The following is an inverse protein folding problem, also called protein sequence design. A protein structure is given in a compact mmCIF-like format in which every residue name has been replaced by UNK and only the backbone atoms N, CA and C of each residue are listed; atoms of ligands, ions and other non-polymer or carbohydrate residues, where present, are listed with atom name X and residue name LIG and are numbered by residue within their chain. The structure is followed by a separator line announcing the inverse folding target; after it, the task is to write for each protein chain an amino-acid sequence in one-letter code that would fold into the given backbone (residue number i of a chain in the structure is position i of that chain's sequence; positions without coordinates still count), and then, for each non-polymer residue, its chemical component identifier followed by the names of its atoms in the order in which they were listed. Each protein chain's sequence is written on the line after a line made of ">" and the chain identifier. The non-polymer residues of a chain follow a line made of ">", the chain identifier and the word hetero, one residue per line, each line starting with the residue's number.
data_IF_455687117209
#
_entry.id   IF_455687117209
#
_cell.length_a   1.000
_cell.length_b   1.000
_cell.length_c   1.000
_cell.angle_alpha   90.00
_cell.angle_beta   90.00
_cell.angle_gamma   90.00
#
_symmetry.space_group_name_H-M   'P 1'
#
loop_
_entity.id
_entity.type
_entity.pdbx_description
1 polymer ?
#
# COMPACT_ATOMS: atom_id res chain seq x y z
N UNK A 1 13.45 -10.19 36.15
CA UNK A 1 12.50 -8.98 36.88
C UNK A 1 11.23 -9.35 36.00
N UNK A 2 10.44 -10.32 37.08
CA UNK A 2 8.83 -10.11 36.31
C UNK A 2 8.14 -9.11 36.60
N UNK A 3 6.90 -8.45 35.20
CA UNK A 3 6.66 -7.25 35.19
C UNK A 3 5.94 -7.16 36.31
N UNK A 4 5.69 -6.21 37.47
CA UNK A 4 4.37 -6.50 38.59
C UNK A 4 3.45 -6.18 37.50
N UNK A 5 2.40 -6.93 37.93
CA UNK A 5 1.35 -7.57 37.29
C UNK A 5 0.31 -6.38 38.21
N UNK A 6 -0.25 -5.32 38.18
CA UNK A 6 -1.40 -4.57 39.27
C UNK A 6 -2.81 -5.35 38.72
N UNK A 7 -3.56 -6.00 39.61
CA UNK A 7 -4.89 -6.36 38.95
C UNK A 7 -5.38 -7.22 37.96
N UNK A 8 -4.13 -7.85 36.87
CA UNK A 8 -3.95 -8.19 35.83
C UNK A 8 -3.77 -7.31 34.41
N UNK A 9 -3.65 -6.20 34.41
CA UNK A 9 -3.60 -5.87 33.15
C UNK A 9 -1.73 -5.05 33.60
N UNK A 10 -1.50 -5.04 32.46
CA UNK A 10 0.04 -4.35 32.44
C UNK A 10 0.69 -3.13 32.92
N UNK A 11 1.29 -2.41 33.02
CA UNK A 11 1.78 -1.44 33.37
C UNK A 11 1.08 0.09 32.56
N UNK A 12 1.31 0.92 33.16
CA UNK A 12 0.74 1.92 32.47
C UNK A 12 2.11 2.44 31.49
N UNK A 13 1.43 3.68 30.67
CA UNK A 13 2.51 3.63 29.42
C UNK A 13 3.73 4.69 29.91
N UNK A 14 3.21 5.84 31.22
CA UNK A 14 4.32 6.17 31.64
C UNK A 14 4.89 5.86 32.76
N UNK A 15 4.59 4.38 33.09
CA UNK A 15 5.37 4.27 33.98
C UNK A 15 6.73 3.01 32.72
N UNK A 16 6.86 2.84 31.69
CA UNK A 16 7.07 2.09 30.43
C UNK A 16 7.95 3.12 30.38
N UNK A 17 7.70 4.61 29.38
CA UNK A 17 8.24 5.80 29.33
C UNK A 17 9.65 6.09 30.41
N UNK A 18 8.99 6.40 31.53
CA UNK A 18 10.05 6.42 33.01
C UNK A 18 11.59 5.42 32.90
N UNK A 19 11.07 3.88 32.68
CA UNK A 19 11.97 2.93 32.76
C UNK A 19 12.78 3.06 31.25
N UNK A 20 12.24 2.94 30.33
CA UNK A 20 12.72 2.87 28.86
C UNK A 20 13.89 4.35 28.99
N UNK A 21 13.56 5.46 29.29
CA UNK A 21 14.31 6.32 29.24
C UNK A 21 15.20 6.61 30.45
N UNK A 22 15.50 5.71 31.16
CA UNK A 22 16.42 5.21 32.25
C UNK A 22 17.41 4.00 32.08
N UNK A 23 16.76 3.67 30.80
CA UNK A 23 17.61 2.59 30.00
C UNK A 23 18.60 3.46 29.27
N UNK A 24 20.21 2.54 29.04
CA UNK A 24 21.72 2.87 28.52
C UNK A 24 21.04 3.83 27.04
N UNK A 25 21.76 4.56 26.68
CA UNK A 25 22.20 5.31 25.34
C UNK A 25 21.91 5.05 23.68
N UNK A 26 22.08 3.39 23.87
CA UNK A 26 21.70 2.42 22.45
C UNK A 26 20.23 2.46 22.10
N UNK A 27 19.89 2.61 20.63
CA UNK A 27 18.86 2.00 20.02
C UNK A 27 18.22 1.09 20.99
N UNK A 28 17.08 0.73 20.50
CA UNK A 28 15.92 -0.51 21.23
C UNK A 28 15.00 -0.43 20.38
N UNK A 29 14.57 -1.86 19.93
CA UNK A 29 13.87 -2.18 19.03
C UNK A 29 12.39 -2.36 20.25
N UNK A 30 11.42 -1.27 19.95
CA UNK A 30 10.24 -1.42 19.98
C UNK A 30 9.03 -1.60 19.30
N UNK A 31 8.43 -2.82 19.95
CA UNK A 31 7.26 -3.38 19.04
C UNK A 31 5.86 -2.65 19.87
N UNK A 32 4.82 -2.52 18.73
CA UNK A 32 3.62 -2.01 19.36
C UNK A 32 2.59 -2.99 18.54
N UNK A 33 1.60 -3.23 19.36
CA UNK A 33 0.08 -4.13 18.95
C UNK A 33 -0.91 -3.14 19.35
N UNK A 34 -1.61 -3.05 18.17
CA UNK A 34 -2.92 -2.02 18.49
C UNK A 34 -4.64 -2.45 18.03
N UNK A 35 -5.23 -2.67 19.20
CA UNK A 35 -6.58 -3.41 19.44
C UNK A 35 -7.78 -2.58 18.74
N UNK A 36 -7.73 -2.48 17.47
CA UNK A 36 -8.90 -0.84 16.73
C UNK A 36 -10.38 -1.19 17.32
N UNK A 37 -10.47 -2.21 17.81
CA UNK A 37 -11.66 -2.76 18.11
C UNK A 37 -12.53 -2.57 19.60
N UNK A 38 -11.33 -1.93 20.73
CA UNK A 38 -12.08 -2.09 21.83
C UNK A 38 -13.18 -0.69 22.43
N UNK A 39 -13.23 0.07 22.05
CA UNK A 39 -14.25 1.33 21.91
C UNK A 39 -15.30 0.81 20.77
N UNK A 40 -15.45 0.18 19.78
CA UNK A 40 -16.31 -0.84 19.47
C UNK A 40 -17.41 -1.39 20.23
N UNK A 41 -16.38 -2.37 21.06
CA UNK A 41 -16.73 -3.09 21.97
C UNK A 41 -17.35 -2.50 22.71
N UNK A 42 -17.51 -1.41 23.64
CA UNK A 42 -17.30 -1.16 24.41
C UNK A 42 -18.90 -0.29 24.41
N UNK A 43 -19.48 0.11 23.42
CA UNK A 43 -20.27 1.02 22.54
C UNK A 43 -21.48 -0.07 22.20
N UNK A 44 -20.81 -1.21 21.65
CA UNK A 44 -21.96 -2.35 21.63
C UNK A 44 -22.29 -3.27 21.99
N UNK A 45 -21.65 -3.40 23.12
CA UNK A 45 -21.78 -4.56 24.80
C UNK A 45 -21.40 -4.05 25.73
N UNK A 46 -21.30 -2.78 25.84
CA UNK A 46 -21.05 -1.93 27.04
C UNK A 46 -19.46 -2.50 28.00
N UNK A 47 -19.43 -1.60 28.78
CA UNK A 47 -18.46 -1.19 29.65
C UNK A 47 -17.61 -2.98 30.27
N UNK A 48 -18.52 -3.45 30.83
CA UNK A 48 -17.72 -4.75 31.13
C UNK A 48 -17.43 -5.50 30.12
N UNK A 49 -17.88 -5.91 28.78
CA UNK A 49 -17.38 -6.52 27.99
C UNK A 49 -15.98 -6.04 27.12
N UNK A 50 -15.79 -4.53 27.17
CA UNK A 50 -14.68 -3.61 26.25
C UNK A 50 -13.35 -4.27 27.73
N UNK A 51 -13.50 -3.92 29.01
CA UNK A 51 -12.99 -4.33 30.27
C UNK A 51 -12.54 -5.76 29.86
N UNK A 52 -12.88 -6.42 30.01
CA UNK A 52 -12.77 -8.78 30.09
C UNK A 52 -12.20 -8.56 28.78
N UNK A 53 -12.49 -7.53 27.58
CA UNK A 53 -11.54 -8.04 26.33
C UNK A 53 -10.39 -7.19 26.54
N UNK A 54 -10.34 -5.96 27.13
CA UNK A 54 -8.92 -5.43 27.65
C UNK A 54 -8.17 -6.60 28.49
N UNK A 55 -8.55 -7.19 29.12
CA UNK A 55 -7.73 -8.16 30.46
C UNK A 55 -7.43 -9.10 29.34
N UNK A 56 -8.25 -9.89 29.14
CA UNK A 56 -7.83 -10.70 27.84
C UNK A 56 -6.71 -10.53 26.92
N UNK A 57 -6.81 -9.86 26.23
CA UNK A 57 -5.75 -8.74 25.20
C UNK A 57 -4.27 -8.52 26.52
N UNK A 58 -3.91 -7.98 27.24
CA UNK A 58 -2.90 -7.95 28.44
C UNK A 58 -2.31 -8.96 28.90
N UNK A 59 -3.16 -10.51 28.87
CA UNK A 59 -2.99 -11.59 29.03
C UNK A 59 -2.11 -12.30 27.91
N UNK A 60 -3.06 -11.89 26.62
CA UNK A 60 -2.56 -12.57 25.70
C UNK A 60 -1.14 -11.89 25.18
N UNK A 61 -0.38 -10.79 25.21
CA UNK A 61 0.16 -9.77 25.02
C UNK A 61 1.46 -10.26 25.87
N UNK A 62 1.40 -10.34 27.01
CA UNK A 62 2.36 -10.52 27.87
C UNK A 62 2.69 -11.82 28.06
N UNK A 63 1.73 -13.11 27.99
CA UNK A 63 2.10 -14.67 27.51
C UNK A 63 2.93 -14.89 26.14
N UNK A 64 2.23 -13.89 25.54
CA UNK A 64 2.92 -13.99 23.71
C UNK A 64 4.49 -13.46 23.43
N UNK A 65 4.84 -12.23 24.24
CA UNK A 65 5.96 -11.21 24.57
C UNK A 65 6.88 -12.04 25.27
N UNK A 66 6.70 -13.10 26.74
CA UNK A 66 7.56 -13.61 27.28
C UNK A 66 8.10 -15.20 25.96
N UNK A 67 7.31 -15.47 25.59
CA UNK A 67 7.21 -16.95 24.70
C UNK A 67 8.24 -16.83 23.87
N UNK A 68 8.12 -15.51 23.03
CA UNK A 68 8.33 -15.16 21.20
C UNK A 68 9.78 -14.47 22.21
N UNK A 69 9.59 -13.46 22.65
CA UNK A 69 10.93 -12.79 22.50
C UNK A 69 12.59 -13.06 23.85
N UNK A 70 11.90 -13.71 24.18
CA UNK A 70 13.08 -14.78 25.63
C UNK A 70 14.22 -13.89 26.30
N UNK A 71 14.10 -12.73 26.03
CA UNK A 71 14.50 -11.78 26.75
C UNK A 71 14.27 -10.53 27.88
N UNK A 72 15.08 -10.27 28.80
CA UNK A 72 14.48 -9.06 29.54
C UNK A 72 13.71 -7.95 28.21
N UNK A 73 12.32 -7.76 28.62
CA UNK A 73 11.26 -7.07 27.67
C UNK A 73 10.52 -5.97 28.90
N UNK A 74 11.22 -4.58 28.55
CA UNK A 74 9.66 -3.99 29.34
C UNK A 74 8.34 -4.05 28.00
N UNK A 75 7.04 -4.34 29.36
CA UNK A 75 6.13 -3.94 28.67
C UNK A 75 4.71 -2.85 28.97
N UNK A 76 3.62 -2.99 28.56
CA UNK A 76 3.28 -2.19 29.00
C UNK A 76 1.63 -1.52 28.19
N UNK A 77 0.84 -1.11 28.53
CA UNK A 77 -0.62 -1.11 27.83
C UNK A 77 -1.23 0.50 28.11
N UNK A 78 -1.47 1.15 27.16
CA UNK A 78 -1.70 2.53 27.17
C UNK A 78 -3.76 2.27 26.83
N UNK A 79 -4.51 2.34 27.76
CA UNK A 79 -5.87 2.20 27.91
C UNK A 79 -6.28 3.35 26.94
N UNK A 80 -6.11 4.39 26.65
CA UNK A 80 -6.67 5.61 26.12
C UNK A 80 -6.35 4.91 24.83
N UNK A 81 -5.21 4.61 24.06
CA UNK A 81 -5.07 4.39 23.01
C UNK A 81 -5.11 2.79 22.32
N UNK A 82 -5.51 2.24 23.08
CA UNK A 82 -5.28 0.38 22.68
C UNK A 82 -4.43 0.17 22.50
N UNK A 83 -3.54 0.58 22.91
CA UNK A 83 -2.27 -0.06 22.48
C UNK A 83 -1.18 -0.64 23.47
N UNK A 84 -1.08 -1.82 23.16
CA UNK A 84 0.32 -2.81 23.86
C UNK A 84 1.74 -2.72 23.42
N UNK A 85 2.64 -2.23 24.10
CA UNK A 85 4.36 -1.86 23.82
C UNK A 85 4.87 -2.93 24.61
N UNK A 86 6.14 -3.18 23.69
CA UNK A 86 7.00 -4.16 24.33
C UNK A 86 8.48 -3.39 23.94
N UNK A 87 9.63 -3.19 24.88
CA UNK A 87 10.71 -2.78 24.33
C UNK A 87 12.03 -3.88 24.91
N UNK A 88 12.64 -4.37 23.90
CA UNK A 88 14.18 -4.78 24.19
C UNK A 88 14.92 -4.08 24.95
N UNK A 89 14.86 -4.99 26.23
CA UNK A 89 15.86 -4.33 27.04
C UNK A 89 17.28 -4.65 27.08
N UNK A 90 17.65 -5.76 26.93
CA UNK A 90 19.04 -6.25 26.50
C UNK A 90 19.30 -7.46 25.84
N UNK A 91 20.24 -7.32 24.61
CA UNK A 91 20.62 -8.74 24.04
C UNK A 91 21.50 -9.72 24.94
N UNK A 92 20.48 -11.08 25.09
CA UNK A 92 20.28 -12.03 25.87
C UNK A 92 22.01 -12.18 26.89
N UNK A 93 21.17 -12.46 28.14
CA UNK A 93 22.28 -12.12 28.97
C UNK A 93 23.19 -13.46 29.75
N UNK A 94 22.89 -14.90 28.46
CA UNK A 94 23.66 -15.88 28.20
C UNK A 94 24.68 -15.29 27.29
N UNK A 95 25.75 -15.04 27.53
CA UNK A 95 27.25 -14.99 26.49
C UNK A 95 27.34 -16.41 25.55
N UNK A 96 26.29 -16.84 24.83
CA UNK A 96 25.94 -17.55 24.04
C UNK A 96 25.82 -16.99 22.34
N UNK A 97 26.73 -17.05 21.91
CA UNK A 97 26.29 -15.99 20.58
C UNK A 97 25.82 -17.09 19.72
N UNK A 98 24.88 -17.95 20.00
CA UNK A 98 24.20 -18.52 18.99
C UNK A 98 23.47 -18.50 19.28
N UNK A 99 22.23 -17.24 19.64
CA UNK A 99 21.10 -16.61 19.52
C UNK A 99 21.66 -15.41 18.11
N UNK A 100 21.43 -15.67 17.37
CA UNK A 100 21.03 -15.01 16.30
C UNK A 100 20.35 -13.56 16.73
N UNK A 101 20.29 -12.37 15.65
CA UNK A 101 19.33 -11.48 16.14
C UNK A 101 17.68 -12.13 15.59
N UNK A 102 17.12 -11.42 17.01
CA UNK A 102 15.40 -12.09 16.95
C UNK A 102 15.32 -11.00 16.02
N UNK A 103 14.34 -12.08 15.17
CA UNK A 103 14.17 -11.18 13.87
C UNK A 103 12.40 -10.72 14.33
N UNK A 104 12.42 -9.47 14.34
CA UNK A 104 11.88 -8.56 15.19
C UNK A 104 10.19 -8.81 14.16
N UNK A 105 10.38 -8.95 13.26
CA UNK A 105 9.05 -8.87 12.63
C UNK A 105 8.48 -10.50 12.58
N UNK A 106 8.93 -11.66 12.67
CA UNK A 106 8.25 -12.98 12.93
C UNK A 106 7.70 -13.08 14.03
N UNK A 107 8.70 -12.20 15.41
CA UNK A 107 8.27 -11.93 16.53
C UNK A 107 7.34 -11.50 17.00
N UNK A 108 6.66 -10.26 16.47
CA UNK A 108 5.94 -9.08 15.95
C UNK A 108 4.34 -10.02 15.70
N UNK A 109 5.33 -11.11 14.64
CA UNK A 109 3.60 -11.76 13.82
C UNK A 109 2.85 -13.03 14.24
N UNK A 110 3.87 -13.37 15.33
CA UNK A 110 3.77 -14.71 16.60
C UNK A 110 3.06 -13.90 18.03
N UNK A 111 3.23 -12.92 18.24
CA UNK A 111 2.30 -12.28 18.89
C UNK A 111 1.48 -11.91 18.73
N UNK A 112 1.17 -10.72 17.36
CA UNK A 112 -0.17 -10.87 16.75
C UNK A 112 -1.19 -11.98 16.74
N UNK A 113 -0.72 -13.08 15.87
CA UNK A 113 -1.44 -14.50 15.97
C UNK A 113 -2.16 -14.73 17.32
N UNK A 114 -0.77 -14.68 18.71
CA UNK A 114 -1.50 -15.24 19.77
C UNK A 114 -2.78 -14.09 20.33
N UNK A 115 -2.45 -12.34 19.85
CA UNK A 115 -3.56 -12.32 20.60
C UNK A 115 -4.79 -11.96 19.49
N UNK A 116 -4.80 -12.15 18.04
CA UNK A 116 -5.95 -12.33 17.79
C UNK A 116 -7.04 -13.62 18.06
N UNK A 117 -5.90 -14.60 18.06
CA UNK A 117 -6.94 -15.96 18.44
C UNK A 117 -7.44 -16.00 19.92
N UNK A 118 -6.97 -15.62 20.93
CA UNK A 118 -7.39 -15.11 22.20
C UNK A 118 -8.52 -14.17 21.90
N UNK A 119 -8.46 -12.60 21.70
CA UNK A 119 -9.65 -11.83 21.47
C UNK A 119 -10.83 -12.17 20.22
N UNK A 120 -10.66 -12.69 19.39
CA UNK A 120 -11.07 -13.16 17.63
C UNK A 120 -11.13 -11.57 17.69
N UNK A 121 -10.48 -10.72 17.55
CA UNK A 121 -10.15 -9.46 16.93
C UNK A 121 -8.90 -9.27 16.19
N UNK A 122 -8.80 -8.67 14.95
CA UNK A 122 -8.02 -7.83 14.42
C UNK A 122 -7.05 -7.07 14.79
N UNK A 123 -5.82 -7.26 14.98
CA UNK A 123 -4.69 -6.34 15.81
C UNK A 123 -3.48 -5.58 14.22
N UNK A 124 -3.53 -4.32 14.41
CA UNK A 124 -2.37 -3.49 14.09
C UNK A 124 -1.34 -3.72 14.49
N UNK A 125 -0.10 -4.06 13.85
CA UNK A 125 1.33 -4.55 14.46
C UNK A 125 2.26 -3.49 13.81
N UNK A 126 3.22 -2.96 14.47
CA UNK A 126 4.38 -2.21 14.19
C UNK A 126 5.58 -2.29 14.79
N UNK A 127 6.60 -1.63 14.40
CA UNK A 127 8.13 -1.78 14.48
C UNK A 127 8.93 -0.78 14.98
N UNK A 128 9.73 -0.07 16.15
CA UNK A 128 10.54 0.87 15.46
C UNK A 128 11.62 1.47 16.21
N UNK A 129 13.23 1.43 16.05
CA UNK A 129 14.05 1.84 17.04
C UNK A 129 13.55 2.80 17.80
N UNK A 130 13.73 2.79 19.04
CA UNK A 130 13.77 4.04 20.33
C UNK A 130 15.39 4.22 20.41
N UNK A 131 15.33 5.55 20.28
CA UNK A 131 16.67 6.37 20.42
C UNK A 131 17.01 7.38 21.44
N UNK A 132 17.14 7.50 22.40
CA UNK A 132 17.11 8.73 23.51
C UNK A 132 17.89 9.91 23.00
N UNK A 133 18.89 9.71 22.33
CA UNK A 133 19.51 11.13 21.53
C UNK A 133 18.65 12.05 20.78
N UNK A 134 18.33 11.33 19.95
CA UNK A 134 16.88 11.51 18.77
C UNK A 134 15.92 12.11 18.95
N UNK A 135 15.07 10.92 20.12
CA UNK A 135 13.82 10.95 20.58
C UNK A 135 13.28 11.76 21.39
N UNK A 136 14.43 11.66 22.36
CA UNK A 136 13.94 12.11 24.07
C UNK A 136 12.80 11.74 24.49
N UNK A 137 11.86 12.14 25.26
CA UNK A 137 10.59 11.65 26.23
C UNK A 137 9.48 11.54 25.32
N UNK A 138 9.81 11.88 23.84
CA UNK A 138 8.19 11.55 22.58
C UNK A 138 8.11 10.10 22.29
N UNK A 139 8.13 9.11 23.63
CA UNK A 139 7.59 7.94 23.43
C UNK A 139 6.60 7.59 22.05
N UNK A 140 5.04 8.65 22.31
CA UNK A 140 4.21 8.72 21.54
C UNK A 140 4.23 9.17 20.11
N UNK A 141 6.13 9.79 19.54
CA UNK A 141 6.04 10.37 18.28
C UNK A 141 6.46 8.67 17.57
N UNK A 142 7.40 8.04 18.74
CA UNK A 142 7.53 6.66 18.52
C UNK A 142 7.23 5.61 18.50
N UNK A 143 5.61 5.27 19.01
CA UNK A 143 4.75 4.76 18.58
C UNK A 143 3.84 4.76 17.40
N UNK A 144 3.65 6.09 17.10
CA UNK A 144 3.17 6.25 15.97
C UNK A 144 3.93 6.20 14.82
N UNK A 145 5.31 6.35 14.64
CA UNK A 145 6.09 6.04 13.34
C UNK A 145 6.17 4.20 13.55
N UNK A 146 5.89 3.50 15.03
CA UNK A 146 6.02 1.96 14.63
C UNK A 146 4.61 1.20 14.09
N UNK A 147 3.66 1.92 14.09
CA UNK A 147 2.43 2.00 13.86
C UNK A 147 2.01 2.38 12.19
N UNK A 148 2.83 3.46 11.36
CA UNK A 148 2.50 3.67 10.49
C UNK A 148 3.67 2.90 9.54
N UNK A 149 4.70 2.65 9.82
CA UNK A 149 5.23 1.62 9.60
C UNK A 149 5.14 -0.13 8.78
N UNK A 150 4.78 -0.33 10.36
CA UNK A 150 3.20 -1.50 10.43
C UNK A 150 2.58 -1.30 9.18
N UNK A 151 1.32 -0.69 9.14
CA UNK A 151 0.93 -0.29 8.06
C UNK A 151 1.43 -0.41 6.43
N UNK A 152 2.50 0.20 6.48
CA UNK A 152 3.03 0.29 5.09
C UNK A 152 4.01 -1.24 4.62
N UNK A 153 4.09 -1.76 5.54
CA UNK A 153 4.76 -3.50 5.05
C UNK A 153 3.57 -4.04 5.25
N UNK A 154 2.32 -4.19 5.85
CA UNK A 154 1.17 -4.75 5.26
C UNK A 154 0.61 -4.75 4.51
N UNK A 155 0.56 -3.19 3.75
CA UNK A 155 0.23 -2.72 2.32
C UNK A 155 0.96 -3.55 1.32
N UNK A 156 2.42 -3.60 1.08
CA UNK A 156 3.37 -3.97 0.82
C UNK A 156 3.28 -5.43 0.45
N UNK A 157 2.60 -5.98 2.21
CA UNK A 157 2.27 -7.51 1.69
C UNK A 157 1.37 -7.84 1.02
N UNK A 158 0.23 -7.55 0.90
CA UNK A 158 -1.34 -7.70 0.54
C UNK A 158 -0.49 -7.48 -1.13
N UNK A 159 0.14 -5.92 -1.37
CA UNK A 159 0.45 -6.05 -3.03
C UNK A 159 1.03 -7.32 -3.17
N UNK A 160 2.56 -7.70 -2.48
CA UNK A 160 2.96 -8.66 -3.61
C UNK A 160 2.16 -10.11 -3.39
N UNK A 161 1.31 -10.23 -2.07
CA UNK A 161 0.38 -11.65 -2.37
C UNK A 161 -0.59 -11.66 -3.52
N UNK A 162 -1.40 -10.31 -3.62
CA UNK A 162 -2.41 -9.80 -4.77
C UNK A 162 -1.53 -10.21 -6.29
N UNK A 163 -0.09 -9.67 -6.19
CA UNK A 163 0.80 -10.15 -7.53
C UNK A 163 0.83 -11.39 -8.00
N UNK A 164 1.28 -12.27 -6.81
CA UNK A 164 1.11 -13.67 -6.86
C UNK A 164 -0.03 -14.43 -7.35
N UNK A 165 -0.98 -14.07 -7.13
CA UNK A 165 -2.20 -14.80 -7.56
C UNK A 165 -2.84 -14.18 -9.11
N UNK A 166 -2.45 -12.60 -9.61
CA UNK A 166 -2.46 -12.23 -10.23
C UNK A 166 -1.17 -12.76 -11.55
N UNK A 167 -0.47 -13.33 -10.95
CA UNK A 167 0.69 -13.92 -12.17
C UNK A 167 0.19 -15.24 -12.59
N UNK A 168 -0.30 -16.11 -11.27
CA UNK A 168 -0.54 -17.58 -11.45
C UNK A 168 -1.79 -18.07 -12.42
N UNK A 169 -2.93 -16.82 -12.68
CA UNK A 169 -3.89 -17.12 -13.56
C UNK A 169 -3.80 -16.82 -15.15
N UNK A 170 -3.04 -15.65 -15.38
CA UNK A 170 -2.10 -16.28 -16.75
C UNK A 170 -1.27 -17.13 -17.12
N UNK A 171 -0.39 -17.36 -16.00
CA UNK A 171 0.70 -18.71 -16.42
C UNK A 171 0.00 -19.90 -16.44
N UNK A 172 -1.20 -20.51 -15.62
CA UNK A 172 -1.89 -21.63 -15.71
C UNK A 172 -2.70 -21.51 -17.35
N UNK A 173 -3.41 -20.26 -17.41
CA UNK A 173 -4.03 -19.88 -18.71
C UNK A 173 -2.79 -21.04 -19.71
N UNK A 174 -1.63 -19.60 -20.09
CA UNK A 174 -0.32 -20.56 -21.04
C UNK A 174 -0.44 -22.02 -20.93
N UNK A 175 -0.06 -22.36 -19.51
CA UNK A 175 0.25 -24.39 -19.61
C UNK A 175 -0.46 -24.95 -20.20
N UNK A 176 -2.09 -24.56 -19.39
CA UNK A 176 -3.18 -25.39 -19.73
C UNK A 176 -3.85 -25.28 -21.70
N UNK A 177 -2.96 -24.35 -22.46
CA UNK A 177 -3.47 -24.04 -23.63
C UNK A 177 -2.32 -24.92 -24.37
N UNK A 178 -0.88 -24.66 -23.90
CA UNK A 178 0.25 -25.40 -24.58
C UNK A 178 0.38 -27.17 -24.10
N UNK A 179 0.09 -27.43 -23.31
CA UNK A 179 -0.53 -28.65 -22.78
C UNK A 179 -0.93 -29.23 -23.63
N UNK A 180 -2.82 -28.90 -24.17
CA UNK A 180 -3.56 -29.42 -25.12
C UNK A 180 -3.16 -29.52 -26.77
N UNK A 181 -2.09 -28.65 -26.74
CA UNK A 181 -1.15 -28.01 -27.90
C UNK A 181 -0.33 -29.78 -27.98
N UNK A 182 0.16 -29.61 -27.06
CA UNK A 182 1.09 -31.08 -26.91
C UNK A 182 0.64 -32.62 -27.40
N UNK A 183 -0.65 -32.32 -26.47
CA UNK A 183 -1.12 -33.57 -25.84
C UNK A 183 -2.40 -34.55 -26.93
N UNK A 184 -2.89 -33.28 -27.33
CA UNK A 184 -4.03 -33.82 -28.32
C UNK A 184 -3.97 -32.85 -30.06
N UNK A 185 -4.33 -33.75 -30.68
CA UNK A 185 -4.48 -33.56 -32.40
C UNK A 185 -5.26 -32.53 -32.52
N UNK A 186 -5.44 -31.18 -32.57
CA UNK A 186 -6.37 -30.13 -32.97
C UNK A 186 -6.43 -29.47 -33.98
N UNK A 187 -7.76 -28.99 -34.75
CA UNK A 187 -7.63 -28.62 -36.09
C UNK A 187 -6.38 -27.20 -35.98
N UNK A 188 -6.39 -26.85 -37.01
CA UNK A 188 -5.69 -25.36 -37.42
C UNK A 188 -6.00 -24.33 -36.77
N UNK A 189 -7.66 -23.78 -37.29
CA UNK A 189 -8.10 -22.74 -36.54
C UNK A 189 -8.28 -23.09 -34.95
N UNK A 190 -8.41 -23.97 -34.20
CA UNK A 190 -8.11 -24.10 -32.96
C UNK A 190 -6.63 -23.96 -32.19
N UNK A 191 -5.61 -24.18 -33.10
CA UNK A 191 -4.22 -24.39 -33.27
C UNK A 191 -4.18 -22.57 -32.57
N UNK A 192 -3.95 -22.41 -33.69
CA UNK A 192 -3.81 -20.60 -34.13
C UNK A 192 -4.59 -20.21 -32.86
N UNK A 193 -5.87 -20.25 -32.65
CA UNK A 193 -6.60 -19.00 -31.15
C UNK A 193 -5.31 -19.93 -30.08
N UNK A 194 -5.38 -20.92 -29.73
CA UNK A 194 -4.55 -21.11 -28.13
C UNK A 194 -3.14 -20.49 -28.25
N UNK A 195 -2.79 -20.49 -29.58
CA UNK A 195 -1.42 -19.63 -29.81
C UNK A 195 -1.32 -18.72 -29.47
N UNK A 196 -2.64 -17.76 -29.86
CA UNK A 196 -2.70 -16.56 -29.94
C UNK A 196 -2.83 -16.08 -28.52
N UNK A 197 -4.40 -17.18 -27.45
CA UNK A 197 -4.41 -16.54 -26.40
C UNK A 197 -3.22 -16.83 -25.58
N UNK A 198 -2.16 -17.65 -25.38
CA UNK A 198 -1.03 -18.32 -25.02
C UNK A 198 -0.09 -16.96 -24.98
N UNK A 199 -0.17 -16.14 -26.19
CA UNK A 199 1.26 -15.20 -26.01
C UNK A 199 0.23 -14.40 -25.92
N UNK A 200 -0.96 -13.70 -26.08
CA UNK A 200 -1.48 -12.69 -25.05
C UNK A 200 -1.77 -12.76 -23.65
N UNK A 201 -1.51 -14.21 -23.06
CA UNK A 201 -0.86 -14.32 -21.72
C UNK A 201 -0.41 -14.08 -21.17
N UNK A 202 1.08 -13.96 -21.99
CA UNK A 202 2.42 -13.82 -21.59
C UNK A 202 2.73 -12.57 -21.83
N UNK A 203 2.27 -11.56 -22.78
CA UNK A 203 2.59 -10.02 -23.18
C UNK A 203 1.86 -9.41 -21.46
N UNK A 204 0.24 -10.16 -20.79
CA UNK A 204 0.23 -9.50 -19.70
C UNK A 204 0.64 -9.87 -18.65
N UNK A 205 1.56 -10.97 -18.47
CA UNK A 205 2.19 -11.19 -17.85
C UNK A 205 3.75 -10.46 -17.64
N UNK A 206 4.42 -10.13 -19.04
CA UNK A 206 5.14 -9.11 -18.97
C UNK A 206 5.04 -7.58 -18.25
N UNK A 207 4.20 -6.94 -18.46
CA UNK A 207 3.13 -6.03 -18.58
C UNK A 207 3.22 -5.52 -16.67
N UNK A 208 2.87 -6.98 -15.87
CA UNK A 208 2.87 -7.13 -15.01
C UNK A 208 4.00 -7.11 -13.79
N UNK A 209 4.94 -7.65 -14.73
CA UNK A 209 6.46 -7.56 -13.75
C UNK A 209 6.86 -6.23 -14.19
N UNK A 210 6.84 -5.55 -15.50
CA UNK A 210 6.89 -4.31 -15.49
C UNK A 210 6.33 -3.40 -14.50
N UNK A 211 5.03 -3.35 -13.99
CA UNK A 211 4.62 -2.63 -13.14
C UNK A 211 4.78 -2.91 -11.60
N UNK A 212 5.29 -4.53 -11.94
CA UNK A 212 5.96 -4.66 -10.30
C UNK A 212 7.06 -3.86 -9.89
N UNK A 213 7.90 -4.36 -10.97
CA UNK A 213 9.90 -3.69 -10.71
C UNK A 213 9.47 -1.74 -10.57
N UNK A 214 8.30 -1.43 -11.43
CA UNK A 214 8.32 0.26 -10.88
C UNK A 214 7.92 0.86 -9.68
N UNK A 215 6.90 -0.26 -9.60
CA UNK A 215 6.66 0.01 -7.45
C UNK A 215 7.91 -0.25 -6.93
N UNK A 216 8.75 -1.22 -6.97
CA UNK A 216 10.17 -1.68 -6.47
C UNK A 216 10.85 -0.73 -6.13
N UNK A 217 11.60 -0.19 -7.40
CA UNK A 217 11.91 0.82 -7.81
C UNK A 217 11.80 2.39 -7.35
N UNK A 218 10.14 2.23 -7.08
CA UNK A 218 9.98 3.74 -5.97
C UNK A 218 10.07 3.63 -4.35
N UNK A 219 9.69 2.17 -4.15
CA UNK A 219 9.98 1.78 -2.50
C UNK A 219 11.76 1.97 -2.16
N UNK A 220 12.70 1.73 -3.23
CA UNK A 220 14.23 1.66 -2.79
C UNK A 220 14.96 3.40 -2.97
N UNK A 221 13.85 4.32 -3.49
CA UNK A 221 14.13 5.86 -3.88
C UNK A 221 12.96 6.66 -2.77
N UNK A 222 12.40 6.39 -1.47
CA UNK A 222 11.40 6.62 -1.06
C UNK A 222 12.31 8.42 -0.31
N UNK A 223 13.20 7.91 0.07
CA UNK A 223 14.09 8.76 0.87
C UNK A 223 14.43 10.26 0.29
N UNK A 224 14.39 10.28 -1.05
CA UNK A 224 15.01 11.06 -2.40
C UNK A 224 13.50 11.68 -2.49
N UNK A 225 12.47 11.50 -2.58
CA UNK A 225 11.47 11.77 -3.39
C UNK A 225 11.35 13.68 -2.63
N UNK A 226 11.41 13.45 -1.25
CA UNK A 226 10.59 14.84 -1.01
C UNK A 226 11.28 16.47 -1.40
N UNK A 227 12.38 16.48 -2.16
CA UNK A 227 13.38 17.76 -3.19
C UNK A 227 12.58 17.43 -4.44
N UNK A 228 12.72 16.59 -5.10
CA UNK A 228 12.36 16.42 -6.81
C UNK A 228 11.64 16.82 -7.01
N UNK A 229 11.36 18.25 -8.33
CA UNK A 229 10.50 18.60 -9.12
C UNK A 229 10.77 18.36 -10.40
N UNK A 230 9.62 18.00 -11.25
CA UNK A 230 9.58 17.62 -12.99
C UNK A 230 9.16 19.03 -13.34
N UNK A 231 9.03 18.46 -14.65
CA UNK A 231 8.94 20.00 -15.64
C UNK A 231 7.12 19.74 -15.65
N UNK A 232 5.87 19.81 -15.61
CA UNK A 232 4.59 19.81 -16.62
C UNK A 232 4.43 19.67 -17.69
N UNK A 233 4.70 20.31 -18.45
CA UNK A 233 5.11 20.59 -19.99
C UNK A 233 5.61 19.19 -20.24
N UNK A 234 6.63 18.90 -20.08
CA UNK A 234 7.59 17.73 -20.70
C UNK A 234 6.97 16.23 -20.14
N UNK A 235 6.27 16.52 -18.67
CA UNK A 235 5.56 15.03 -18.74
C UNK A 235 4.61 14.73 -19.76
N UNK A 236 3.97 15.91 -19.76
CA UNK A 236 2.24 15.97 -20.49
C UNK A 236 2.78 15.48 -21.89
N UNK A 237 3.34 16.26 -22.64
CA UNK A 237 4.10 15.69 -24.05
C UNK A 237 4.75 14.27 -24.08
N UNK A 238 5.68 13.82 -23.33
CA UNK A 238 5.97 12.23 -22.94
C UNK A 238 5.11 12.17 -23.20
N UNK A 239 4.13 11.51 -22.58
CA UNK A 239 2.88 10.74 -22.08
C UNK A 239 2.18 10.78 -23.32
N UNK A 240 1.33 12.04 -24.08
CA UNK A 240 0.80 12.03 -25.09
C UNK A 240 1.87 11.45 -26.51
N UNK A 241 2.77 11.53 -26.31
CA UNK A 241 3.72 10.74 -27.63
C UNK A 241 3.64 9.34 -27.53
N UNK A 242 3.53 8.98 -25.64
CA UNK A 242 3.67 7.72 -25.35
C UNK A 242 2.44 6.70 -25.43
N UNK A 243 1.09 7.51 -25.66
CA UNK A 243 -0.13 6.82 -26.14
C UNK A 243 -0.84 6.94 -27.64
N UNK A 244 0.39 7.88 -28.74
CA UNK A 244 -0.19 8.34 -29.42
C UNK A 244 -0.26 6.96 -30.70
N UNK A 245 0.47 6.37 -30.67
CA UNK A 245 0.03 5.21 -31.27
C UNK A 245 -1.13 4.12 -31.02
N UNK A 246 -1.55 4.10 -29.79
CA UNK A 246 -2.35 3.29 -29.26
C UNK A 246 -3.83 4.17 -29.56
N UNK A 247 -3.95 5.40 -29.57
CA UNK A 247 -5.03 6.10 -29.58
C UNK A 247 -5.44 5.88 -31.85
N UNK A 248 -4.24 6.30 -32.13
CA UNK A 248 -4.55 5.73 -33.53
C UNK A 248 -4.97 4.81 -33.93
N UNK A 249 -4.48 3.63 -33.48
CA UNK A 249 -5.24 2.15 -33.45
C UNK A 249 -6.52 1.93 -32.99
N UNK A 250 -6.85 2.75 -32.52
CA UNK A 250 -8.25 2.55 -31.88
C UNK A 250 -9.55 3.85 -32.41
N UNK A 251 -8.72 4.44 -33.23
CA UNK A 251 -9.51 5.76 -33.81
C UNK A 251 -9.60 6.61 -32.74
N UNK A 252 -9.29 6.89 -31.79
CA UNK A 252 -9.08 8.08 -30.66
C UNK A 252 -8.46 9.15 -30.94
N UNK A 253 -9.37 10.61 -30.36
CA UNK A 253 -8.90 11.42 -30.81
C UNK A 253 -8.80 11.89 -29.18
N UNK A 254 -6.88 11.87 -29.47
CA UNK A 254 -6.35 12.45 -27.78
C UNK A 254 -6.30 14.13 -28.35
N UNK A 255 -7.06 15.06 -27.37
CA UNK A 255 -6.61 16.31 -27.31
C UNK A 255 -6.04 16.90 -25.74
N UNK A 256 -5.24 17.65 -26.03
CA UNK A 256 -4.20 17.93 -25.04
C UNK A 256 -4.44 19.77 -25.24
N UNK A 257 -5.29 20.31 -23.90
CA UNK A 257 -5.60 21.39 -23.68
C UNK A 257 -4.32 22.63 -23.53
N UNK A 258 -4.07 23.77 -22.97
CA UNK A 258 -2.92 24.38 -23.17
C UNK A 258 -2.18 24.07 -21.81
N UNK A 259 -1.21 24.07 -21.48
CA UNK A 259 -0.23 23.19 -20.63
C UNK A 259 0.78 24.30 -19.89
N UNK A 260 0.32 24.87 -18.83
CA UNK A 260 1.11 26.09 -18.44
C UNK A 260 2.51 25.51 -18.02
N UNK A 261 3.58 26.81 -17.85
CA UNK A 261 4.58 26.37 -17.44
C UNK A 261 4.87 26.56 -16.10
N UNK A 262 4.43 24.94 -15.51
CA UNK A 262 5.10 24.53 -13.98
C UNK A 262 5.75 23.81 -13.86
N UNK A 263 6.70 23.82 -12.37
CA UNK A 263 6.79 22.86 -12.09
C UNK A 263 6.23 22.40 -10.73
N UNK A 264 6.39 20.86 -10.46
CA UNK A 264 5.38 20.20 -9.95
C UNK A 264 6.29 19.34 -8.48
N UNK A 265 6.04 18.85 -7.47
CA UNK A 265 7.01 18.02 -6.44
C UNK A 265 6.78 16.65 -6.89
N UNK A 266 7.19 16.14 -8.10
CA UNK A 266 7.04 14.98 -8.63
C UNK A 266 8.41 15.11 -9.46
N UNK A 267 9.43 13.93 -9.84
CA UNK A 267 10.11 14.09 -11.46
C UNK A 267 9.20 13.73 -12.50
N UNK A 268 9.89 14.45 -13.30
CA UNK A 268 9.11 13.99 -14.91
C UNK A 268 8.93 13.30 -15.02
N UNK A 269 9.95 11.79 -15.43
CA UNK A 269 9.53 10.61 -15.34
C UNK A 269 8.41 9.74 -14.64
N UNK A 270 8.18 10.03 -13.64
CA UNK A 270 7.23 9.60 -12.86
C UNK A 270 5.80 10.13 -12.99
N UNK A 271 5.67 11.51 -13.15
CA UNK A 271 4.52 12.23 -13.59
C UNK A 271 4.03 11.84 -15.23
N UNK A 272 4.93 11.43 -15.79
CA UNK A 272 4.93 10.56 -17.13
C UNK A 272 4.36 9.57 -16.98
N UNK A 273 4.62 8.54 -16.05
CA UNK A 273 4.09 7.01 -15.89
C UNK A 273 3.17 7.44 -15.21
N UNK A 274 2.28 8.39 -14.56
CA UNK A 274 0.85 8.34 -14.01
C UNK A 274 -0.06 8.86 -15.33
N UNK A 275 0.81 9.68 -16.10
CA UNK A 275 -0.48 10.16 -17.24
C UNK A 275 -0.16 9.19 -18.15
N UNK A 276 0.86 8.18 -18.26
CA UNK A 276 0.36 7.22 -19.59
C UNK A 276 -0.32 6.03 -19.27
N UNK A 277 -0.33 6.21 -17.78
CA UNK A 277 -1.73 4.84 -17.70
C UNK A 277 -2.91 5.40 -17.43
N UNK A 278 -2.97 6.91 -17.23
CA UNK A 278 -4.57 7.95 -17.04
C UNK A 278 -4.79 7.55 -18.62
N UNK A 279 -3.96 8.12 -19.03
CA UNK A 279 -4.34 8.30 -20.92
C UNK A 279 -5.01 6.39 -22.11
N UNK A 280 -3.69 5.88 -21.17
CA UNK A 280 -4.02 4.31 -21.84
C UNK A 280 -5.28 4.12 -21.03
N UNK A 281 -5.40 4.29 -20.32
CA UNK A 281 -6.73 3.84 -19.31
C UNK A 281 -8.26 4.34 -20.14
N UNK A 282 -7.68 5.82 -20.42
CA UNK A 282 -9.39 6.67 -21.22
C UNK A 282 -9.40 6.09 -22.78
N UNK A 283 -7.73 5.67 -23.33
CA UNK A 283 -8.35 5.10 -24.34
C UNK A 283 -8.57 3.64 -24.49
N UNK A 284 -8.70 3.07 -23.81
CA UNK A 284 -8.96 1.25 -23.37
C UNK A 284 -10.13 1.22 -23.43
N UNK A 285 -11.08 2.10 -22.45
CA UNK A 285 -12.20 2.30 -22.05
C UNK A 285 -13.34 3.31 -22.52
N UNK A 286 -12.52 4.16 -23.32
CA UNK A 286 -13.37 5.07 -24.30
C UNK A 286 -13.82 4.35 -25.50
N UNK A 287 -14.87 4.56 -26.20
CA UNK A 287 -15.70 3.85 -26.91
C UNK A 287 -14.64 4.04 -28.57
N UNK A 288 -14.96 3.09 -29.33
CA UNK A 288 -13.69 3.11 -30.45
C UNK A 288 -14.71 4.60 -31.68
N UNK A 289 -13.12 5.38 -32.19
CA UNK A 289 -13.21 6.26 -32.57
C UNK A 289 -13.81 7.59 -31.69
N UNK A 290 -13.73 7.56 -30.16
CA UNK A 290 -14.25 7.99 -29.69
C UNK A 290 -13.34 9.32 -29.29
N UNK A 291 -13.11 10.16 -28.10
CA UNK A 291 -12.39 11.13 -27.81
C UNK A 291 -12.03 11.11 -26.05
N UNK A 292 -10.66 11.29 -25.78
CA UNK A 292 -9.98 11.75 -24.67
C UNK A 292 -9.61 13.17 -24.63
N UNK A 293 -9.62 13.84 -23.68
CA UNK A 293 -9.05 15.08 -23.06
C UNK A 293 -8.04 15.14 -22.28
N UNK A 294 -7.22 15.66 -22.00
CA UNK A 294 -6.48 16.06 -21.09
C UNK A 294 -6.47 17.76 -20.87
N UNK A 295 -6.52 18.10 -19.51
CA UNK A 295 -6.95 19.72 -19.43
C UNK A 295 -6.19 19.79 -18.05
N UNK A 296 -5.51 20.57 -18.25
CA UNK A 296 -4.74 20.91 -16.96
C UNK A 296 -5.06 22.90 -16.36
N UNK A 297 -5.31 22.92 -15.11
CA UNK A 297 -5.60 24.21 -14.77
C UNK A 297 -4.91 24.21 -13.06
N UNK A 298 -3.84 25.46 -13.25
CA UNK A 298 -2.73 25.84 -12.54
C UNK A 298 -3.16 27.24 -11.92
N UNK A 299 -4.03 27.82 -11.75
CA UNK A 299 -4.81 29.05 -11.76
C UNK A 299 -4.17 29.30 -10.01
N UNK A 300 -4.44 28.15 -9.59
CA UNK A 300 -4.23 28.22 -8.01
C UNK A 300 -2.15 27.46 -7.67
N UNK A 301 -2.20 28.99 -6.86
CA UNK A 301 -0.45 28.63 -6.98
C UNK A 301 0.37 28.07 -5.91
N UNK A 302 -0.37 27.29 -5.13
CA UNK A 302 -0.25 26.19 -4.24
C UNK A 302 -0.44 24.58 -4.94
N UNK A 303 -0.92 24.73 -6.23
CA UNK A 303 -1.67 22.71 -6.59
C UNK A 303 -1.28 23.46 -7.95
N UNK A 304 -1.60 22.43 -8.47
CA UNK A 304 -1.70 22.00 -10.49
C UNK A 304 -2.82 20.70 -10.09
N UNK A 305 -3.87 21.19 -10.70
CA UNK A 305 -4.92 20.23 -11.44
C UNK A 305 -4.66 19.74 -12.46
N UNK A 306 -4.71 18.63 -13.05
CA UNK A 306 -4.36 17.65 -14.25
C UNK A 306 -6.43 16.55 -14.46
N UNK A 307 -6.65 17.18 -15.19
CA UNK A 307 -7.90 15.51 -15.78
C UNK A 307 -7.58 15.35 -16.67
N UNK A 308 -8.14 13.89 -16.68
CA UNK A 308 -7.95 13.30 -17.96
C UNK A 308 -9.57 12.63 -18.55
N UNK A 309 -9.84 13.27 -19.39
CA UNK A 309 -11.87 12.73 -19.65
C UNK A 309 -11.78 11.96 -20.38
N UNK A 310 -12.70 11.14 -20.33
CA UNK A 310 -12.54 9.78 -21.70
C UNK A 310 -14.77 9.52 -21.64
N UNK A 311 -14.83 9.68 -22.90
CA UNK A 311 -16.39 9.11 -23.21
C UNK A 311 -16.55 7.65 -23.12
N UNK A 312 -16.41 7.00 -22.38
CA UNK A 312 -16.64 5.45 -22.24
C UNK A 312 -17.67 5.45 -21.02
N UNK A 313 -18.34 3.98 -20.78
CA UNK A 313 -19.51 4.08 -19.88
C UNK A 313 -19.48 4.47 -18.91
N UNK A 314 -18.08 5.42 -18.44
CA UNK A 314 -18.02 5.67 -16.92
C UNK A 314 -17.92 4.72 -15.81
N UNK A 315 -17.87 5.05 -14.38
CA UNK A 315 -17.23 3.72 -13.46
C UNK A 315 -18.45 4.99 -12.23
N UNK A 316 -19.17 3.93 -11.68
CA UNK A 316 -20.29 3.96 -10.82
C UNK A 316 -19.79 4.26 -9.26
N UNK A 317 -20.89 5.27 -8.39
CA UNK A 317 -19.86 5.72 -7.18
C UNK A 317 -19.33 4.44 -6.71
N UNK A 318 -20.21 3.61 -6.47
CA UNK A 318 -19.86 2.70 -5.83
C UNK A 318 -18.20 1.78 -6.06
N UNK A 319 -17.80 2.08 -7.30
CA UNK A 319 -16.61 1.55 -7.52
C UNK A 319 -15.76 2.68 -8.15
N UNK A 320 -15.29 3.94 -7.44
CA UNK A 320 -14.26 4.71 -7.83
C UNK A 320 -13.66 4.72 -6.70
N UNK A 321 -13.95 4.60 -5.55
CA UNK A 321 -12.64 3.59 -4.62
C UNK A 321 -12.16 2.60 -5.10
N UNK A 322 -12.78 1.57 -5.47
CA UNK A 322 -12.32 0.01 -5.48
C UNK A 322 -11.33 0.10 -6.77
N UNK A 323 -11.52 1.28 -8.35
CA UNK A 323 -10.86 1.42 -8.86
C UNK A 323 -9.16 1.41 -8.90
N UNK A 324 -8.96 1.87 -7.68
CA UNK A 324 -7.22 2.39 -7.25
C UNK A 324 -6.81 1.03 -6.38
N UNK A 325 -7.91 0.17 -6.19
CA UNK A 325 -7.40 -0.80 -5.60
C UNK A 325 -6.64 -1.88 -6.13
N UNK A 326 -5.55 -2.31 -5.54
CA UNK A 326 -4.43 -3.48 -6.41
C UNK A 326 -5.55 -4.81 -6.72
N UNK A 327 -4.84 -5.09 -8.14
CA UNK A 327 -6.04 -6.43 -8.62
C UNK A 327 -7.67 -5.76 -8.69
N UNK A 328 -8.19 -4.79 -8.81
CA UNK A 328 -9.22 -4.75 -8.94
C UNK A 328 -10.26 -4.51 -10.00
N UNK A 329 -10.71 -5.22 -10.81
CA UNK A 329 -11.25 -4.87 -12.39
C UNK A 329 -12.25 -4.12 -12.08
N UNK A 330 -12.72 -3.35 -12.49
CA UNK A 330 -14.28 -2.61 -12.65
C UNK A 330 -14.97 -3.98 -13.66
N UNK A 331 -16.37 -4.34 -13.25
CA UNK A 331 -17.25 -5.20 -13.51
C UNK A 331 -17.78 -5.26 -15.22
N UNK A 332 -16.66 -4.51 -16.23
CA UNK A 332 -17.56 -4.54 -17.21
C UNK A 332 -16.33 -4.57 -18.30
N UNK A 333 -14.54 -4.55 -17.77
CA UNK A 333 -13.72 -4.45 -18.39
C UNK A 333 -12.50 -5.89 -18.14
N UNK A 334 -12.72 -6.81 -19.41
CA UNK A 334 -11.93 -8.02 -19.60
C UNK A 334 -10.28 -7.43 -19.98
N UNK A 335 -10.12 -5.99 -20.29
CA UNK A 335 -8.38 -6.05 -20.79
C UNK A 335 -7.62 -5.21 -19.91
N UNK A 336 -8.10 -5.06 -18.67
CA UNK A 336 -6.91 -3.85 -17.51
C UNK A 336 -6.18 -5.11 -16.49
N UNK A 337 -4.86 -5.02 -16.79
CA UNK A 337 -4.16 -5.60 -15.33
C UNK A 337 -4.68 -5.05 -14.26
N UNK A 338 -5.68 -4.22 -13.40
CA UNK A 338 -5.64 -3.78 -12.20
C UNK A 338 -4.49 -3.24 -11.17
N UNK A 339 -3.44 -2.96 -12.12
CA UNK A 339 -2.34 -2.41 -11.60
C UNK A 339 -2.18 -0.92 -11.97
N UNK A 340 -2.65 -0.70 -13.31
CA UNK A 340 -1.92 0.99 -13.19
C UNK A 340 -2.75 1.83 -12.76
N UNK A 341 -4.20 1.69 -11.98
CA UNK A 341 -4.31 3.13 -11.41
C UNK A 341 -3.92 3.17 -9.73
N UNK A 342 -3.70 1.76 -9.70
CA UNK A 342 -3.16 1.29 -8.09
C UNK A 342 -1.58 1.98 -8.03
N UNK A 343 -0.78 2.27 -9.35
CA UNK A 343 0.19 2.51 -9.60
C UNK A 343 0.50 4.10 -9.53
N UNK A 344 -1.13 4.85 -10.21
CA UNK A 344 -1.23 6.16 -10.41
C UNK A 344 -1.30 6.75 -8.77
N UNK A 345 -2.43 5.97 -8.32
CA UNK A 345 -2.56 6.51 -6.60
C UNK A 345 -1.26 6.56 -5.84
N UNK A 346 -0.46 5.28 -6.08
CA UNK A 346 1.21 5.29 -4.84
C UNK A 346 2.21 6.22 -5.42
N UNK A 347 1.87 6.82 -6.71
CA UNK A 347 2.96 7.97 -7.40
C UNK A 347 2.53 8.83 -6.64
N UNK A 348 1.29 9.38 -6.83
CA UNK A 348 0.70 10.75 -6.77
C UNK A 348 1.07 11.07 -5.15
N UNK A 349 0.60 10.12 -4.17
CA UNK A 349 0.50 10.28 -2.92
C UNK A 349 1.38 10.39 -2.40
N UNK A 350 2.69 9.55 -2.77
CA UNK A 350 4.10 9.92 -2.61
C UNK A 350 4.44 11.27 -3.17
N UNK A 351 4.33 11.50 -4.00
CA UNK A 351 4.50 13.16 -4.22
C UNK A 351 3.78 14.57 -3.21
N UNK A 352 2.81 14.20 -2.53
CA UNK A 352 1.97 14.99 -1.49
C UNK A 352 0.60 15.17 -2.19
N UNK A 353 0.09 14.60 -3.77
CA UNK A 353 -0.55 14.98 -4.68
C UNK A 353 -1.93 13.66 -4.09
N UNK A 354 -2.68 13.75 -4.91
CA UNK A 354 -4.26 12.43 -5.14
C UNK A 354 -4.79 12.63 -6.37
N UNK A 355 -5.24 11.53 -6.22
CA UNK A 355 -6.03 10.86 -7.47
C UNK A 355 -7.38 11.05 -7.18
N UNK A 356 -8.65 11.56 -7.74
CA UNK A 356 -9.72 10.98 -7.68
C UNK A 356 -10.67 10.85 -9.17
N UNK A 357 -11.88 10.01 -8.62
CA UNK A 357 -12.49 10.04 -10.00
C UNK A 357 -14.08 10.80 -10.10
N UNK A 358 -14.13 11.39 -10.88
CA UNK A 358 -15.63 11.87 -11.31
C UNK A 358 -16.09 11.29 -12.60
N UNK A 359 -17.46 12.19 -12.97
CA UNK A 359 -18.37 11.88 -14.46
C UNK A 359 -17.82 12.95 -15.07
N UNK A 360 -17.27 12.12 -16.35
CA UNK A 360 -16.71 13.29 -17.51
C UNK A 360 -17.74 13.93 -18.09
N UNK A 361 -17.64 15.25 -18.43
CA UNK A 361 -18.56 15.99 -19.20
C UNK A 361 -18.28 15.04 -20.54
N UNK A 362 -17.41 14.67 -20.99
CA UNK A 362 -17.87 13.88 -22.20
C UNK A 362 -18.79 12.37 -22.04
N UNK A 363 -19.06 12.68 -21.62
CA UNK A 363 -20.38 10.97 -21.08
C UNK A 363 -19.92 9.82 -19.98
N UNK A 364 -17.92 10.22 -19.91
CA UNK A 364 -17.14 8.37 -19.22
C UNK A 364 -16.99 8.88 -17.70
N UNK A 365 -15.44 8.27 -17.77
CA UNK A 365 -14.60 8.90 -16.33
C UNK A 365 -13.77 10.12 -16.51
N UNK A 366 -13.65 10.78 -15.46
CA UNK A 366 -12.84 12.03 -15.54
C UNK A 366 -12.15 11.46 -14.14
N UNK A 367 -10.80 11.70 -14.44
CA UNK A 367 -9.38 11.14 -13.84
C UNK A 367 -9.09 12.96 -13.20
N UNK A 368 -9.44 13.08 -12.25
CA UNK A 368 -8.81 14.26 -11.26
C UNK A 368 -7.55 14.08 -10.48
N UNK A 369 -6.64 14.26 -10.75
CA UNK A 369 -4.83 14.42 -10.61
C UNK A 369 -4.85 16.06 -9.69
N UNK A 370 -4.93 16.03 -8.21
CA UNK A 370 -3.82 17.13 -7.73
C UNK A 370 -2.75 16.79 -7.37
N UNK A 371 -1.55 17.94 -7.49
CA UNK A 371 -0.60 17.64 -7.49
C UNK A 371 0.05 19.42 -6.24
N UNK A 372 0.87 18.83 -5.32
CA UNK A 372 1.52 20.29 -5.30
C UNK A 372 2.24 20.94 -6.51
N UNK A 373 2.53 22.07 -6.22
CA UNK A 373 3.13 23.16 -7.22
C UNK A 373 4.82 23.41 -6.19
N UNK A 374 5.64 23.85 -7.25
CA UNK A 374 6.65 24.59 -6.30
C UNK A 374 6.48 26.10 -5.90
#
# INVERSE_FOLDING_TARGET
>A
MHAARIGGLLPPLDAFERRLAALSSEPRPVLVVRLPELERVAWRRGLRAARALERAASAAFSTAVSRVLRSDVLVAHDAGSDLFVAALVAPTRDGNPTAGPVDIRSALARIAATMEATTRQGVRTGWTSYDRASDGDRIGAVLERALARGAQERERYAFFSSLGHELRTPLSSIRGYLETLLDREVDAPTRERFVRIAYNESLRMSRLVEGMFEISLLDLRADALGAATGSLVAAIESARDACAANAAARGVSLAIGPVPAARVRIETDRLTLALVNLIDNAIKHGQAGGRVRVHVDADDQRCVCITVDDDGPGITPEDRERVFALGQRGRTSSDGHGIGLALVRLILERAGGRVQLESSPLGGARFVVTLPRR
#
